data_IF_653019598482
#
_entry.id   IF_653019598482
#
_cell.length_a   1.000
_cell.length_b   1.000
_cell.length_c   1.000
_cell.angle_alpha   90.00
_cell.angle_beta   90.00
_cell.angle_gamma   90.00
#
_symmetry.space_group_name_H-M   'P 1'
#
loop_
_entity.id
_entity.type
_entity.pdbx_description
1 polymer ?
#
# COMPACT_ATOMS: atom_id res chain seq x y z
N UNK A 1 16.31 -3.73 24.75
CA UNK A 1 15.24 -3.72 25.20
C UNK A 1 14.61 -3.36 23.60
N UNK A 2 14.12 -3.85 22.91
CA UNK A 2 13.19 -3.50 21.52
C UNK A 2 11.84 -2.69 22.02
N UNK A 3 11.73 -1.50 21.82
CA UNK A 3 10.85 -0.33 22.46
C UNK A 3 9.43 -1.20 21.58
N UNK A 4 8.14 -1.31 22.28
CA UNK A 4 6.99 -1.44 22.01
C UNK A 4 6.60 -0.37 21.47
N UNK A 5 6.46 -0.31 20.01
CA UNK A 5 5.41 0.60 19.41
C UNK A 5 4.43 0.22 19.19
N UNK A 6 3.13 0.37 19.78
CA UNK A 6 1.45 0.34 19.18
C UNK A 6 1.06 1.77 18.30
N UNK A 7 0.67 1.02 16.86
CA UNK A 7 0.16 1.82 15.76
C UNK A 7 -1.47 1.28 15.72
N UNK A 8 -2.44 2.45 15.39
CA UNK A 8 -4.14 2.02 15.34
C UNK A 8 -3.77 2.22 13.47
N UNK A 9 -3.93 1.24 12.56
CA UNK A 9 -3.96 1.63 11.32
C UNK A 9 -5.95 1.08 11.30
N UNK A 10 -6.92 2.41 11.02
CA UNK A 10 -7.77 2.50 10.77
C UNK A 10 -8.28 1.78 9.20
N UNK A 11 -7.43 1.97 8.28
CA UNK A 11 -7.81 1.34 7.14
C UNK A 11 -6.04 0.35 6.71
N UNK A 12 -6.04 -0.50 6.34
CA UNK A 12 -4.48 -1.54 6.26
C UNK A 12 -5.01 -0.78 5.05
N UNK A 13 -5.36 -1.26 4.02
CA UNK A 13 -5.44 -1.16 2.95
C UNK A 13 -5.81 0.34 1.89
N UNK A 14 -5.64 1.08 1.39
CA UNK A 14 -6.40 1.73 0.71
C UNK A 14 -6.47 1.62 -0.68
N UNK A 15 -7.06 2.59 -1.68
CA UNK A 15 -7.33 2.31 -2.91
C UNK A 15 -5.99 3.45 -3.80
N UNK A 16 -5.55 3.48 -5.11
CA UNK A 16 -4.61 4.10 -5.53
C UNK A 16 -4.79 5.31 -5.92
N UNK A 17 -5.91 5.82 -5.85
CA UNK A 17 -6.25 7.11 -6.03
C UNK A 17 -6.23 8.05 -4.48
N UNK A 18 -7.12 7.08 -3.26
CA UNK A 18 -6.29 7.73 -1.91
C UNK A 18 -5.44 7.30 -1.70
N UNK A 19 -4.13 6.71 -2.28
CA UNK A 19 -2.73 6.65 -1.80
C UNK A 19 -2.43 8.03 -2.74
N UNK A 20 -2.71 8.10 -4.05
CA UNK A 20 -2.16 9.71 -4.71
C UNK A 20 -2.40 10.49 -3.88
N UNK A 21 -3.75 11.07 -3.41
CA UNK A 21 -3.99 12.04 -2.28
C UNK A 21 -3.37 12.46 -1.09
N UNK A 22 -2.58 10.99 -0.61
CA UNK A 22 -2.11 10.96 0.40
C UNK A 22 -0.37 11.30 0.50
N UNK A 23 0.25 10.92 -0.39
CA UNK A 23 1.34 10.97 -0.87
C UNK A 23 1.54 12.29 -2.10
N UNK A 24 0.65 12.97 -2.82
CA UNK A 24 0.88 13.59 -3.58
C UNK A 24 1.71 13.17 -5.15
N UNK A 25 1.79 11.51 -5.24
CA UNK A 25 2.58 11.08 -6.02
C UNK A 25 1.07 11.08 -7.29
N UNK A 26 1.54 11.07 -8.67
CA UNK A 26 0.55 11.00 -9.42
C UNK A 26 0.34 9.46 -9.74
N UNK A 27 -1.22 9.05 -9.84
CA UNK A 27 -1.49 8.04 -10.01
C UNK A 27 -0.54 6.80 -11.37
N UNK A 28 -0.39 7.58 -12.46
CA UNK A 28 0.79 6.85 -13.56
C UNK A 28 2.12 6.59 -12.71
N UNK A 29 3.00 7.36 -12.01
CA UNK A 29 3.55 7.03 -10.67
C UNK A 29 3.81 5.48 -10.12
N UNK A 30 2.21 5.64 -9.56
CA UNK A 30 1.82 4.78 -8.10
C UNK A 30 1.46 3.62 -9.16
N UNK A 31 1.17 3.19 -10.28
CA UNK A 31 1.08 2.63 -11.12
C UNK A 31 2.43 1.46 -11.35
N UNK A 32 3.19 2.55 -12.16
CA UNK A 32 4.88 2.10 -12.28
C UNK A 32 5.00 1.28 -11.47
N UNK A 33 5.60 2.00 -10.17
CA UNK A 33 5.85 1.32 -9.24
C UNK A 33 5.08 0.43 -8.70
N UNK A 34 3.69 0.17 -8.80
CA UNK A 34 3.32 -1.00 -9.03
C UNK A 34 3.45 -2.09 -9.79
N UNK A 35 3.84 -2.07 -11.05
CA UNK A 35 3.98 -3.04 -12.07
C UNK A 35 5.52 -3.49 -11.84
N UNK A 36 6.66 -2.57 -11.78
CA UNK A 36 7.74 -3.12 -10.86
C UNK A 36 8.05 -3.73 -9.61
N UNK A 37 6.97 -3.55 -8.63
CA UNK A 37 6.33 -4.38 -7.39
C UNK A 37 7.45 -3.63 -5.94
N UNK A 38 7.67 -2.53 -6.27
CA UNK A 38 7.87 -1.54 -5.35
C UNK A 38 7.32 -0.81 -4.15
N UNK A 39 6.21 -1.30 -4.72
CA UNK A 39 4.69 -1.43 -3.86
C UNK A 39 4.05 -2.56 -2.98
N UNK A 40 3.85 -2.67 -1.79
CA UNK A 40 3.00 -4.26 -1.14
C UNK A 40 1.53 -3.83 -1.87
N UNK A 41 0.87 -4.49 -2.93
CA UNK A 41 -0.29 -4.75 -3.37
C UNK A 41 -1.29 -5.96 -2.86
N UNK A 42 -2.27 -5.44 -2.28
CA UNK A 42 -3.33 -6.50 -2.22
C UNK A 42 -4.17 -6.30 -3.25
N UNK A 43 -4.12 -7.88 -4.14
CA UNK A 43 -4.93 -8.62 -5.19
C UNK A 43 -5.96 -9.36 -4.63
N UNK A 44 -7.24 -9.07 -4.80
CA UNK A 44 -8.44 -9.50 -4.14
C UNK A 44 -8.95 -10.60 -4.18
N UNK A 45 -8.35 -11.33 -5.87
CA UNK A 45 -8.64 -12.85 -6.04
C UNK A 45 -8.49 -12.81 -7.75
N UNK A 46 -7.76 -14.14 -8.57
CA UNK A 46 -7.81 -13.84 -9.56
C UNK A 46 -8.65 -13.80 -11.02
N UNK A 47 -9.87 -14.07 -10.15
CA UNK A 47 -11.30 -14.11 -11.19
C UNK A 47 -11.89 -13.32 -11.98
N UNK A 48 -11.51 -12.43 -11.70
CA UNK A 48 -12.16 -11.17 -12.46
C UNK A 48 -11.75 -9.90 -12.60
N UNK A 49 -11.20 -10.39 -14.45
CA UNK A 49 -10.94 -8.58 -15.03
C UNK A 49 -10.73 -7.29 -14.66
N UNK A 50 -11.75 -6.98 -13.48
CA UNK A 50 -12.09 -5.63 -12.63
C UNK A 50 -12.24 -5.77 -11.54
N UNK A 51 -10.62 -6.05 -11.02
CA UNK A 51 -10.44 -6.15 -9.50
C UNK A 51 -9.83 -5.16 -9.27
N UNK A 52 -9.94 -3.76 -8.43
CA UNK A 52 -9.89 -2.97 -7.73
C UNK A 52 -8.31 -3.16 -6.86
N UNK A 53 -7.41 -2.65 -7.50
CA UNK A 53 -5.88 -2.80 -6.79
C UNK A 53 -5.90 -2.00 -5.36
N UNK A 54 -5.23 -2.44 -4.42
CA UNK A 54 -5.11 -1.90 -2.84
C UNK A 54 -3.59 -1.83 -2.57
N UNK A 55 -3.26 -0.63 -2.16
CA UNK A 55 -2.04 -0.78 -1.35
C UNK A 55 -2.37 -1.19 -0.24
N UNK A 56 -0.97 -2.00 0.10
CA UNK A 56 -0.63 -2.16 1.52
C UNK A 56 -0.29 -1.37 2.42
N UNK A 57 -1.04 -0.67 3.58
CA UNK A 57 -0.05 0.16 4.20
C UNK A 57 0.40 -0.39 5.39
N UNK A 58 -0.30 -1.16 6.32
CA UNK A 58 0.70 -1.96 7.09
C UNK A 58 1.86 -2.32 6.89
N UNK A 59 2.06 -3.33 5.44
CA UNK A 59 3.31 -3.56 4.82
C UNK A 59 4.50 -2.84 4.93
N UNK A 60 4.01 -1.23 4.05
CA UNK A 60 4.43 -0.19 4.08
C UNK A 60 5.04 0.36 5.84
N UNK A 61 4.13 0.58 6.50
CA UNK A 61 4.84 1.02 7.63
C UNK A 61 6.24 -0.09 8.83
N UNK A 62 5.61 -1.42 8.46
CA UNK A 62 6.40 -2.50 9.09
C UNK A 62 7.81 -2.28 8.59
N UNK A 63 8.00 -2.12 7.19
CA UNK A 63 9.40 -2.13 6.05
C UNK A 63 9.65 -0.63 6.75
N UNK A 64 8.94 0.29 7.11
CA UNK A 64 9.89 1.90 7.45
C UNK A 64 10.21 1.38 9.27
N UNK A 65 9.30 0.70 9.94
CA UNK A 65 9.92 0.55 11.49
C UNK A 65 11.05 -0.51 11.16
N UNK A 66 11.21 -1.19 10.10
CA UNK A 66 11.93 -2.03 10.29
C UNK A 66 13.46 -2.03 9.79
N UNK A 67 13.56 -0.35 9.37
CA UNK A 67 15.14 0.05 8.78
C UNK A 67 15.36 1.04 9.79
#
# INVERSE_FOLDING_TARGET
MTPNISITLNTPHVTIERYSELTGLSIDTINDMLADGRLPRHRLRKDKKREKVMINLAALTVDALSA
#
